data_IF_688257206543
#
_entry.id   IF_688257206543
#
_cell.length_a   1.000
_cell.length_b   1.000
_cell.length_c   1.000
_cell.angle_alpha   90.00
_cell.angle_beta   90.00
_cell.angle_gamma   90.00
#
_symmetry.space_group_name_H-M   'P 1'
#
loop_
_entity.id
_entity.type
_entity.pdbx_description
1 polymer ?
#
# COMPACT_ATOMS: atom_id res chain seq x y z
N UNK A 1 -32.04 -4.85 8.37
CA UNK A 1 -30.97 -4.74 7.63
C UNK A 1 -31.35 -6.72 6.83
N UNK A 2 -30.66 -7.13 6.11
CA UNK A 2 -31.70 -8.63 5.17
C UNK A 2 -31.50 -9.67 6.29
N UNK A 3 -30.67 -9.14 6.76
CA UNK A 3 -30.16 -10.17 8.43
C UNK A 3 -31.80 -10.39 9.03
N UNK A 4 -31.86 -9.34 9.68
CA UNK A 4 -32.64 -8.80 11.26
C UNK A 4 -33.86 -9.11 10.23
N UNK A 5 -34.69 -9.21 9.66
CA UNK A 5 -35.83 -9.78 8.31
C UNK A 5 -35.90 -11.16 8.73
N UNK A 6 -34.76 -11.99 8.38
CA UNK A 6 -34.29 -12.90 8.33
C UNK A 6 -34.25 -13.69 9.36
N UNK A 7 -33.93 -13.00 10.64
CA UNK A 7 -33.70 -13.13 11.68
C UNK A 7 -35.98 -13.42 12.37
N UNK A 8 -36.23 -12.31 12.45
CA UNK A 8 -37.70 -11.71 12.65
C UNK A 8 -38.13 -12.96 12.22
N UNK A 9 -38.48 -12.83 10.63
CA UNK A 9 -39.10 -14.61 10.35
C UNK A 9 -38.94 -15.54 11.29
N UNK A 10 -37.72 -16.26 10.66
CA UNK A 10 -37.38 -17.65 11.70
C UNK A 10 -38.16 -17.02 12.90
N UNK A 11 -38.26 -15.94 13.78
CA UNK A 11 -38.56 -16.01 15.23
C UNK A 11 -40.19 -16.40 15.08
N UNK A 12 -41.07 -15.55 14.10
CA UNK A 12 -42.49 -15.76 13.50
C UNK A 12 -42.39 -17.06 14.35
N UNK A 13 -42.00 -17.85 12.90
CA UNK A 13 -41.96 -19.02 12.88
C UNK A 13 -41.70 -20.59 13.61
N UNK A 14 -41.49 -19.87 14.91
CA UNK A 14 -41.15 -21.14 15.74
C UNK A 14 -40.14 -22.42 15.28
N UNK A 15 -40.32 -23.15 16.14
CA UNK A 15 -39.63 -24.60 16.12
C UNK A 15 -39.75 -25.28 14.56
N UNK A 16 -41.01 -24.73 13.99
CA UNK A 16 -40.73 -25.52 12.98
C UNK A 16 -40.74 -24.37 11.15
N UNK A 17 -39.74 -23.93 11.11
CA UNK A 17 -39.85 -22.63 9.81
C UNK A 17 -39.98 -23.67 8.59
N UNK A 18 -40.91 -22.39 7.55
CA UNK A 18 -40.87 -23.12 6.51
C UNK A 18 -40.09 -22.28 5.40
N UNK A 19 -38.84 -22.98 5.10
CA UNK A 19 -37.85 -22.09 4.63
C UNK A 19 -38.21 -21.79 3.28
N UNK A 20 -38.81 -22.73 2.72
CA UNK A 20 -39.68 -22.27 1.22
C UNK A 20 -40.16 -20.92 1.46
N UNK A 21 -41.17 -20.71 2.27
CA UNK A 21 -41.67 -19.39 2.37
C UNK A 21 -40.75 -18.19 2.55
N UNK A 22 -39.74 -18.45 3.93
CA UNK A 22 -38.71 -17.28 4.29
C UNK A 22 -37.83 -17.26 3.05
N UNK A 23 -37.36 -18.38 1.78
CA UNK A 23 -36.78 -17.54 1.03
C UNK A 23 -37.45 -16.47 0.06
N UNK A 24 -39.14 -17.36 -0.16
CA UNK A 24 -39.83 -16.50 -1.10
C UNK A 24 -39.83 -15.13 -0.77
N UNK A 25 -40.30 -15.26 0.77
CA UNK A 25 -40.48 -13.74 1.49
C UNK A 25 -39.80 -12.70 1.64
N UNK A 26 -38.46 -13.02 1.83
CA UNK A 26 -37.16 -12.28 2.21
C UNK A 26 -36.26 -12.15 1.28
N UNK A 27 -36.11 -13.52 0.56
CA UNK A 27 -34.55 -13.29 -0.66
C UNK A 27 -35.33 -13.40 -2.05
N UNK A 28 -37.14 -13.70 -2.18
CA UNK A 28 -37.40 -13.39 -3.21
C UNK A 28 -37.43 -14.91 -4.50
N UNK A 29 -36.55 -16.03 -3.76
CA UNK A 29 -36.43 -17.00 -4.04
C UNK A 29 -37.98 -17.91 -4.03
N UNK A 30 -38.34 -17.82 -5.30
CA UNK A 30 -39.37 -18.51 -4.94
C UNK A 30 -39.39 -20.44 -6.14
N UNK A 31 -39.97 -20.95 -5.40
CA UNK A 31 -40.13 -22.39 -6.15
C UNK A 31 -38.81 -23.36 -5.81
N UNK A 32 -37.90 -22.68 -4.81
CA UNK A 32 -37.11 -23.90 -4.25
C UNK A 32 -37.69 -25.35 -3.55
N UNK A 33 -36.65 -26.33 -3.70
CA UNK A 33 -37.11 -27.05 -2.92
C UNK A 33 -36.51 -27.19 -1.37
N UNK A 34 -37.56 -27.54 -0.29
CA UNK A 34 -37.12 -27.50 1.08
C UNK A 34 -35.57 -27.22 1.53
N UNK A 35 -34.75 -28.46 1.65
CA UNK A 35 -34.10 -28.82 1.63
C UNK A 35 -32.83 -27.68 0.95
N UNK A 36 -33.07 -27.35 -0.54
CA UNK A 36 -32.31 -26.17 -1.05
C UNK A 36 -32.41 -24.28 -0.35
N UNK A 37 -34.03 -24.41 -0.20
CA UNK A 37 -34.25 -23.47 0.59
C UNK A 37 -33.86 -23.27 1.70
N UNK A 38 -33.44 -24.02 2.71
CA UNK A 38 -33.20 -24.02 4.20
C UNK A 38 -31.56 -23.93 3.93
N UNK A 39 -31.09 -24.17 2.92
CA UNK A 39 -29.44 -23.93 2.51
C UNK A 39 -29.18 -22.41 2.01
N UNK A 40 -30.10 -22.25 1.46
CA UNK A 40 -30.02 -20.84 0.91
C UNK A 40 -30.19 -19.47 2.22
N UNK A 41 -31.09 -20.01 2.59
CA UNK A 41 -31.39 -18.92 4.25
C UNK A 41 -30.03 -19.21 5.14
N UNK A 42 -29.89 -20.38 5.17
CA UNK A 42 -28.54 -20.31 6.18
C UNK A 42 -27.41 -19.52 5.56
N UNK A 43 -26.82 -20.02 4.19
CA UNK A 43 -26.36 -19.19 3.26
C UNK A 43 -26.15 -17.20 3.97
N UNK A 44 -27.19 -17.12 3.30
CA UNK A 44 -27.57 -15.74 3.36
C UNK A 44 -27.33 -15.01 4.63
N UNK A 45 -28.04 -15.90 5.51
CA UNK A 45 -27.16 -15.41 7.19
C UNK A 45 -25.92 -15.16 7.36
N UNK A 46 -25.25 -15.94 7.15
CA UNK A 46 -23.62 -16.18 7.39
C UNK A 46 -23.19 -15.23 6.52
N UNK A 47 -23.29 -15.05 5.61
CA UNK A 47 -23.06 -13.64 4.13
C UNK A 47 -23.29 -12.50 5.18
N UNK A 48 -24.59 -12.34 5.54
CA UNK A 48 -25.07 -11.10 6.20
C UNK A 48 -24.43 -10.92 7.90
N UNK A 49 -24.14 -11.60 8.06
CA UNK A 49 -23.31 -12.04 9.75
C UNK A 49 -21.83 -11.33 9.23
N UNK A 50 -20.86 -11.92 8.05
CA UNK A 50 -19.73 -11.20 7.34
C UNK A 50 -19.63 -10.43 7.41
N UNK A 51 -20.87 -9.85 6.63
CA UNK A 51 -20.92 -8.54 6.10
C UNK A 51 -20.89 -7.64 7.47
N UNK A 52 -21.86 -7.59 8.43
CA UNK A 52 -21.81 -6.88 9.37
C UNK A 52 -20.47 -6.88 10.31
N UNK A 53 -19.74 -7.65 10.57
CA UNK A 53 -18.52 -7.85 11.39
C UNK A 53 -17.51 -7.28 10.27
N UNK A 54 -17.47 -7.08 9.02
CA UNK A 54 -16.62 -6.32 7.88
C UNK A 54 -17.13 -4.98 8.38
N UNK A 55 -18.25 -4.82 8.09
CA UNK A 55 -18.39 -3.55 8.37
C UNK A 55 -18.40 -2.75 9.58
N UNK A 56 -18.41 -3.53 10.78
CA UNK A 56 -17.58 -3.29 12.11
C UNK A 56 -16.47 -2.87 12.07
N UNK A 57 -15.56 -4.02 11.73
CA UNK A 57 -13.82 -3.60 11.42
C UNK A 57 -13.73 -3.10 10.94
N UNK A 58 -14.53 -2.30 9.79
CA UNK A 58 -14.10 -1.51 9.01
C UNK A 58 -13.99 0.23 9.58
N UNK A 59 -15.33 0.35 10.33
CA UNK A 59 -15.88 1.30 11.42
C UNK A 59 -14.77 1.54 11.91
N UNK A 60 -14.51 0.61 12.84
CA UNK A 60 -13.00 0.81 13.52
C UNK A 60 -12.33 1.08 13.27
N UNK A 61 -10.97 0.17 12.21
CA UNK A 61 -10.27 1.22 11.60
C UNK A 61 -10.19 2.12 10.79
N UNK A 62 -10.99 2.70 10.11
CA UNK A 62 -10.99 3.97 9.67
C UNK A 62 -11.12 5.07 10.67
N UNK A 63 -11.68 5.14 11.70
CA UNK A 63 -11.52 6.20 12.67
C UNK A 63 -10.12 6.46 13.06
N UNK A 64 -9.32 5.43 13.12
CA UNK A 64 -8.04 5.33 13.67
C UNK A 64 -6.72 5.95 12.57
N UNK A 65 -7.38 5.40 11.54
CA UNK A 65 -6.20 5.72 9.92
C UNK A 65 -6.04 7.44 10.23
N UNK A 66 -4.97 7.71 10.04
CA UNK A 66 -4.60 8.85 9.57
C UNK A 66 -5.00 9.26 8.02
N UNK A 67 -5.09 10.71 8.01
CA UNK A 67 -5.17 11.57 6.45
C UNK A 67 -4.03 11.91 6.09
N UNK A 68 -2.97 10.58 6.03
CA UNK A 68 -1.94 10.78 5.32
C UNK A 68 -1.19 9.74 4.45
N UNK A 69 -0.29 10.20 3.60
CA UNK A 69 0.08 9.23 2.60
C UNK A 69 0.21 7.73 3.87
N UNK A 70 0.82 7.11 3.08
CA UNK A 70 1.17 5.98 3.80
C UNK A 70 1.40 4.41 3.03
N UNK A 71 1.83 3.30 3.54
CA UNK A 71 1.39 1.39 3.68
C UNK A 71 0.56 1.46 4.81
N UNK A 72 -0.48 0.35 4.45
CA UNK A 72 -0.79 -0.83 5.30
C UNK A 72 -1.24 -2.17 4.76
N UNK A 73 -1.48 -2.67 6.14
CA UNK A 73 -1.84 -4.47 6.40
C UNK A 73 -2.52 -4.54 7.01
N UNK A 74 -3.10 -5.04 6.24
CA UNK A 74 -5.17 -5.89 6.38
C UNK A 74 -4.61 -7.04 6.77
N UNK A 75 -4.89 -7.59 8.56
CA UNK A 75 -5.04 -9.04 8.78
C UNK A 75 -6.42 -9.86 9.47
N UNK A 76 -6.05 -10.82 9.19
CA UNK A 76 -7.26 -11.66 10.38
C UNK A 76 -6.86 -11.27 11.77
N UNK A 77 -7.79 -12.26 11.78
CA UNK A 77 -8.04 -12.28 13.42
C UNK A 77 -6.57 -13.01 13.91
N UNK A 78 -5.82 -13.91 14.05
CA UNK A 78 -4.88 -14.38 13.74
C UNK A 78 -3.81 -13.53 13.55
N UNK A 79 -3.55 -12.26 13.33
CA UNK A 79 -2.76 -11.50 13.03
C UNK A 79 -1.62 -11.54 11.75
N UNK A 80 -2.07 -12.74 10.94
CA UNK A 80 -1.73 -13.10 9.27
C UNK A 80 -2.02 -11.98 8.65
N UNK A 81 -1.25 -11.52 7.75
CA UNK A 81 -1.30 -10.31 6.57
C UNK A 81 -2.42 -10.99 5.19
N UNK A 82 -3.63 -10.62 5.36
CA UNK A 82 -3.87 -10.71 3.88
C UNK A 82 -3.94 -9.64 2.38
N UNK A 83 -3.70 -8.45 3.28
CA UNK A 83 -3.54 -7.52 1.92
C UNK A 83 -2.31 -6.59 2.43
N UNK A 84 -1.60 -6.21 1.41
CA UNK A 84 -0.76 -5.09 1.63
C UNK A 84 -1.06 -3.56 0.46
N UNK A 85 -1.44 -2.35 0.83
CA UNK A 85 -1.95 -1.69 0.14
C UNK A 85 -0.98 -0.47 0.21
N UNK A 86 -0.65 0.44 -0.71
CA UNK A 86 -0.54 2.01 -0.62
C UNK A 86 -1.23 3.27 -0.29
N UNK A 87 -1.41 4.03 0.30
CA UNK A 87 -2.27 5.59 0.13
C UNK A 87 -1.96 6.01 -0.18
N UNK A 88 -1.91 7.43 -0.80
CA UNK A 88 -1.90 9.05 -0.86
C UNK A 88 -3.00 9.61 0.72
N UNK A 89 -3.38 8.65 0.47
CA UNK A 89 -4.22 9.02 2.11
C UNK A 89 -5.09 7.85 2.72
N UNK A 90 -4.01 7.25 4.07
CA UNK A 90 -4.78 5.78 4.40
C UNK A 90 -6.27 6.26 4.54
N UNK A 91 -6.67 6.93 5.45
CA UNK A 91 -7.99 7.08 5.56
C UNK A 91 -8.94 7.13 4.35
N UNK A 92 -8.61 7.52 3.36
CA UNK A 92 -9.86 7.78 2.52
C UNK A 92 -9.67 6.27 1.46
N UNK A 93 -8.41 5.76 1.75
CA UNK A 93 -8.50 4.44 1.11
C UNK A 93 -8.77 3.31 1.72
N UNK A 94 -8.32 2.98 2.67
CA UNK A 94 -9.29 2.00 3.96
C UNK A 94 -10.86 2.11 3.91
N UNK A 95 -12.03 3.28 3.91
CA UNK A 95 -13.48 3.40 4.21
C UNK A 95 -13.41 2.92 2.62
N UNK A 96 -12.14 3.27 1.44
CA UNK A 96 -12.87 2.89 -0.15
C UNK A 96 -13.23 1.02 -0.16
N UNK A 97 -12.46 0.42 0.75
CA UNK A 97 -12.39 -0.74 0.94
C UNK A 97 -13.33 -1.76 1.64
N UNK A 98 -13.72 -0.97 2.95
CA UNK A 98 -14.56 -1.29 3.81
C UNK A 98 -16.17 -0.49 3.51
N UNK A 99 -16.31 -0.05 2.52
CA UNK A 99 -17.39 0.78 1.38
C UNK A 99 -18.22 -0.59 1.45
N UNK A 100 -19.61 -0.29 1.82
CA UNK A 100 -20.72 -1.26 1.32
C UNK A 100 -20.64 -1.98 -0.01
N UNK A 101 -20.96 -0.80 -0.88
CA UNK A 101 -21.10 -1.02 -2.24
C UNK A 101 -20.05 -1.89 -2.56
N UNK A 102 -18.69 -2.09 -2.34
CA UNK A 102 -17.74 -2.79 -2.46
C UNK A 102 -17.55 -4.21 -1.86
N UNK A 103 -18.74 -4.78 -0.68
CA UNK A 103 -18.47 -6.24 -0.65
C UNK A 103 -18.75 -6.96 -1.32
N UNK A 104 -19.47 -6.82 -2.50
CA UNK A 104 -19.69 -7.62 -3.55
C UNK A 104 -18.59 -7.67 -4.57
N UNK A 105 -17.72 -7.02 -5.10
CA UNK A 105 -16.14 -6.87 -5.56
C UNK A 105 -15.55 -7.15 -4.30
N UNK A 106 -15.43 -7.14 -3.57
CA UNK A 106 -14.30 -7.54 -2.26
C UNK A 106 -13.71 -9.21 -2.45
N UNK A 107 -12.49 -8.96 -2.66
CA UNK A 107 -12.37 -10.65 -2.51
C UNK A 107 -12.46 -11.45 -1.21
N UNK A 108 -12.99 -12.79 -1.47
CA UNK A 108 -13.46 -13.48 -0.07
C UNK A 108 -12.38 -13.55 1.02
N UNK A 109 -11.24 -13.68 0.42
CA UNK A 109 -9.90 -13.30 1.71
C UNK A 109 -10.25 -12.45 2.70
N UNK A 110 -10.11 -11.18 1.77
CA UNK A 110 -9.87 -10.29 2.53
C UNK A 110 -11.70 -9.94 3.68
N UNK A 111 -12.17 -10.59 3.03
CA UNK A 111 -13.83 -10.41 4.64
C UNK A 111 -13.67 -11.02 5.71
N UNK A 112 -12.31 -11.48 5.81
CA UNK A 112 -11.55 -11.97 6.83
C UNK A 112 -10.93 -10.82 7.65
N UNK A 113 -10.72 -9.37 7.21
CA UNK A 113 -9.88 -8.88 8.73
C UNK A 113 -10.59 -8.36 9.28
N UNK A 114 -10.08 -8.59 10.37
CA UNK A 114 -10.13 -8.22 11.36
C UNK A 114 -9.56 -6.79 11.97
N UNK A 115 -8.13 -6.65 11.57
CA UNK A 115 -7.23 -5.39 12.32
C UNK A 115 -6.68 -5.20 10.66
N UNK A 116 -5.82 -3.84 11.16
CA UNK A 116 -5.34 -3.44 10.48
C UNK A 116 -3.68 -2.44 11.02
N UNK A 117 -2.41 -2.63 10.39
CA UNK A 117 -1.61 -1.97 10.75
C UNK A 117 -1.07 -0.87 9.46
N UNK A 118 -0.36 0.51 9.83
CA UNK A 118 0.19 1.20 8.80
C UNK A 118 1.15 2.06 9.21
N UNK A 119 1.87 2.39 8.14
CA UNK A 119 3.09 3.34 8.33
C UNK A 119 2.78 4.34 7.60
N UNK A 120 3.25 5.59 7.98
CA UNK A 120 2.92 7.11 7.23
C UNK A 120 4.44 7.17 6.68
N UNK A 121 4.36 7.81 5.62
CA UNK A 121 5.24 7.97 4.74
C UNK A 121 5.32 9.79 4.14
N UNK A 122 6.46 10.47 3.82
CA UNK A 122 6.43 11.62 3.49
C UNK A 122 5.87 11.72 1.77
N UNK A 123 6.05 10.59 0.96
CA UNK A 123 5.86 10.94 -0.29
C UNK A 123 5.04 9.36 -0.58
N UNK A 124 4.44 9.66 -2.21
CA UNK A 124 4.13 8.35 -2.62
C UNK A 124 5.07 7.41 -3.12
N UNK A 125 6.33 7.62 -3.84
CA UNK A 125 7.53 6.89 -4.14
C UNK A 125 8.02 6.30 -2.93
N UNK A 126 7.88 6.79 -1.71
CA UNK A 126 8.10 5.74 -0.23
C UNK A 126 7.16 4.92 -0.38
N UNK A 127 6.14 5.26 -0.17
CA UNK A 127 4.24 4.12 -0.06
C UNK A 127 4.39 3.28 -1.16
N UNK A 128 4.75 3.44 -2.29
CA UNK A 128 5.09 2.36 -3.31
C UNK A 128 5.95 1.42 -3.38
N UNK A 129 7.81 2.05 -2.63
CA UNK A 129 8.59 1.26 -2.27
C UNK A 129 7.88 0.51 -1.23
N UNK A 130 7.43 0.76 -0.55
CA UNK A 130 7.15 0.33 1.28
C UNK A 130 5.92 -0.79 0.74
N UNK A 131 5.24 -0.79 -0.27
CA UNK A 131 4.16 -1.55 -0.46
C UNK A 131 4.82 -2.89 -1.16
N UNK A 132 5.63 -2.21 -1.98
CA UNK A 132 6.49 -3.24 -2.84
C UNK A 132 7.15 -4.45 -2.20
N UNK A 133 7.91 -3.92 -1.17
CA UNK A 133 9.31 -4.44 -0.12
C UNK A 133 8.19 -5.55 0.97
N UNK A 134 6.60 -4.43 1.55
CA UNK A 134 6.13 -5.16 2.55
C UNK A 134 5.41 -6.85 1.93
N UNK A 135 4.41 -6.53 0.55
CA UNK A 135 4.22 -7.69 -0.48
C UNK A 135 5.42 -8.81 -0.23
N UNK A 136 6.64 -8.53 -0.78
CA UNK A 136 7.55 -9.72 -0.90
C UNK A 136 7.75 -10.56 0.40
N UNK A 137 8.24 -9.25 1.23
CA UNK A 137 8.72 -9.90 2.59
C UNK A 137 7.51 -11.05 2.93
N UNK A 138 6.42 -10.17 3.26
CA UNK A 138 4.98 -10.79 4.11
C UNK A 138 4.26 -11.95 2.99
N UNK A 139 4.06 -12.22 1.77
CA UNK A 139 3.83 -12.78 0.66
C UNK A 139 1.87 -13.13 0.99
N UNK A 140 1.14 -11.47 1.21
CA UNK A 140 -0.04 -11.97 1.58
C UNK A 140 -0.85 -12.55 0.82
N UNK A 141 -1.89 -13.23 1.23
CA UNK A 141 -2.63 -14.09 1.18
C UNK A 141 -3.53 -13.39 -0.43
N UNK A 142 -3.92 -12.38 -0.16
CA UNK A 142 -4.95 -11.94 -1.40
C UNK A 142 -4.15 -10.93 -2.22
N UNK A 143 -2.92 -10.31 -2.17
CA UNK A 143 -2.14 -10.02 -2.86
C UNK A 143 -1.73 -11.14 -4.05
N UNK A 144 -2.07 -10.53 -5.56
CA UNK A 144 -1.58 -11.27 -6.52
C UNK A 144 -0.05 -10.93 -6.34
N UNK A 145 0.31 -12.15 -5.99
CA UNK A 145 2.04 -12.39 -6.25
C UNK A 145 2.53 -11.88 -7.37
N UNK A 146 3.19 -11.26 -7.92
CA UNK A 146 3.59 -10.67 -9.02
C UNK A 146 5.14 -10.79 -8.72
N UNK A 147 5.78 -11.01 -9.48
CA UNK A 147 7.03 -11.11 -9.66
C UNK A 147 7.43 -9.64 -9.72
N UNK A 148 9.20 -9.44 -9.03
CA UNK A 148 9.67 -8.33 -8.06
C UNK A 148 9.24 -7.03 -9.53
N UNK A 149 9.26 -6.06 -9.66
CA UNK A 149 9.16 -5.07 -11.22
C UNK A 149 10.17 -5.58 -12.14
N UNK A 150 9.97 -5.45 -13.07
CA UNK A 150 10.93 -5.60 -14.33
C UNK A 150 11.45 -4.38 -15.05
N UNK A 151 12.24 -4.16 -15.25
CA UNK A 151 12.78 -2.76 -16.15
C UNK A 151 11.98 -2.91 -17.80
N UNK A 152 12.38 -4.17 -18.17
CA UNK A 152 11.56 -4.44 -19.35
C UNK A 152 10.31 -4.77 -19.75
N UNK A 153 9.85 -5.09 -18.45
CA UNK A 153 8.03 -5.51 -19.14
C UNK A 153 7.15 -4.01 -18.25
N UNK A 154 7.84 -2.72 -18.03
CA UNK A 154 7.60 -1.40 -18.06
C UNK A 154 7.40 -0.60 -19.37
N UNK A 155 6.43 0.09 -19.19
CA UNK A 155 7.16 1.77 -20.86
C UNK A 155 7.67 2.34 -19.78
N UNK A 156 8.61 2.59 -19.59
CA UNK A 156 9.89 3.61 -18.75
C UNK A 156 11.12 3.79 -20.23
N UNK A 157 10.66 4.80 -20.61
CA UNK A 157 11.44 5.72 -21.51
C UNK A 157 12.92 5.38 -21.06
N UNK A 158 13.56 4.90 -21.97
CA UNK A 158 15.62 4.53 -21.84
C UNK A 158 15.85 5.25 -21.37
N UNK A 159 15.64 6.56 -22.09
CA UNK A 159 16.70 7.74 -20.80
C UNK A 159 15.97 8.20 -20.08
N UNK A 160 15.22 7.68 -19.10
CA UNK A 160 14.99 7.74 -17.18
C UNK A 160 15.90 6.24 -16.94
N UNK A 161 16.13 5.21 -17.71
CA UNK A 161 17.00 4.41 -16.49
C UNK A 161 18.13 4.19 -16.74
N UNK A 162 18.76 5.32 -15.14
CA UNK A 162 19.94 5.73 -15.09
C UNK A 162 20.09 5.77 -13.61
N UNK A 163 21.41 5.76 -13.11
CA UNK A 163 21.54 5.93 -11.54
C UNK A 163 20.77 7.33 -11.13
N UNK A 164 20.13 7.27 -10.11
CA UNK A 164 19.75 8.15 -9.71
C UNK A 164 19.57 8.39 -8.15
N UNK A 165 19.84 9.77 -7.70
CA UNK A 165 19.35 10.21 -5.86
C UNK A 165 18.11 10.83 -6.50
N UNK A 166 16.87 10.52 -5.75
CA UNK A 166 15.81 11.38 -5.27
C UNK A 166 15.48 12.06 -4.45
N UNK A 167 15.64 12.96 -4.04
CA UNK A 167 15.15 13.69 -2.70
C UNK A 167 13.75 14.36 -2.92
N UNK A 168 12.66 13.20 -1.84
CA UNK A 168 11.43 13.67 -1.35
C UNK A 168 11.19 13.94 -0.08
N UNK A 169 9.81 14.75 0.24
CA UNK A 169 9.65 15.33 1.50
C UNK A 169 9.41 13.77 2.68
N UNK A 170 10.16 13.88 3.98
CA UNK A 170 9.73 13.03 5.00
C UNK A 170 8.21 13.49 5.69
N UNK A 171 8.05 11.95 6.51
CA UNK A 171 7.47 12.08 7.32
C UNK A 171 7.37 13.08 8.44
N UNK A 172 9.01 13.16 9.30
CA UNK A 172 9.28 13.93 9.68
C UNK A 172 9.50 15.39 9.40
N UNK A 173 9.34 16.24 10.14
CA UNK A 173 9.37 17.64 9.53
C UNK A 173 10.65 18.47 8.98
N UNK A 174 11.71 17.74 9.96
CA UNK A 174 12.99 18.64 9.95
C UNK A 174 13.70 17.14 9.06
N UNK A 175 12.87 16.59 8.33
CA UNK A 175 13.98 15.47 7.40
C UNK A 175 13.45 15.44 6.28
N UNK A 176 14.15 14.61 5.27
CA UNK A 176 13.76 14.31 4.40
C UNK A 176 14.58 13.37 3.88
N UNK A 177 13.88 12.21 2.67
CA UNK A 177 14.01 11.25 2.15
C UNK A 177 14.78 10.99 0.97
N UNK A 178 15.94 10.39 1.11
CA UNK A 178 16.83 10.37 -0.19
C UNK A 178 16.62 9.03 -0.57
N UNK A 179 16.20 8.71 -1.61
CA UNK A 179 15.99 7.19 -2.31
C UNK A 179 16.43 7.50 -3.77
N UNK A 180 17.86 6.27 -3.77
CA UNK A 180 18.69 5.95 -5.10
C UNK A 180 17.65 4.52 -5.20
N UNK A 181 18.02 4.66 -6.93
CA UNK A 181 17.69 3.89 -7.69
C UNK A 181 19.21 3.57 -8.62
N UNK A 182 19.46 2.62 -9.12
CA UNK A 182 20.54 2.21 -10.17
C UNK A 182 19.52 1.35 -11.14
N UNK A 183 20.25 1.66 -12.41
CA UNK A 183 20.10 0.99 -13.51
C UNK A 183 20.44 -0.36 -13.74
N UNK A 184 20.56 -1.25 -12.73
CA UNK A 184 20.51 -2.67 -12.39
C UNK A 184 19.40 -3.28 -11.56
N UNK A 185 18.62 -2.44 -11.37
CA UNK A 185 17.70 -2.69 -10.18
C UNK A 185 17.94 -2.54 -9.07
N UNK A 186 19.27 -2.54 -8.57
CA UNK A 186 19.05 -2.37 -6.99
C UNK A 186 18.50 -0.23 -6.52
N UNK A 187 18.15 -0.60 -5.25
CA UNK A 187 17.47 0.81 -4.83
C UNK A 187 17.94 0.92 -3.40
N UNK A 188 17.93 2.18 -2.52
CA UNK A 188 17.90 2.19 -0.95
C UNK A 188 16.98 3.49 -0.80
N UNK A 189 16.73 3.36 0.51
CA UNK A 189 15.98 5.07 1.23
C UNK A 189 16.85 4.91 2.19
N UNK A 190 17.05 6.28 2.67
CA UNK A 190 17.79 6.81 3.84
C UNK A 190 17.05 8.46 4.21
N UNK A 191 16.80 8.34 5.22
CA UNK A 191 15.93 9.47 5.61
C UNK A 191 17.46 10.24 6.55
N UNK A 192 17.30 11.56 6.34
CA UNK A 192 18.72 12.71 6.89
C UNK A 192 17.77 13.86 7.14
N UNK A 193 18.40 14.01 8.45
CA UNK A 193 18.13 15.61 8.78
C UNK A 193 18.56 16.51 7.77
N UNK A 194 17.72 17.74 7.89
CA UNK A 194 17.80 19.30 6.92
C UNK A 194 19.24 19.96 7.42
N UNK A 195 19.26 19.71 8.73
CA UNK A 195 20.53 20.44 9.06
C UNK A 195 21.99 20.10 9.00
N UNK A 196 21.64 18.98 8.06
CA UNK A 196 22.85 18.04 7.45
C UNK A 196 23.83 17.11 8.16
N UNK A 197 23.48 17.35 9.61
CA UNK A 197 23.73 16.80 10.56
C UNK A 197 24.16 15.28 10.70
N UNK A 198 23.09 14.14 9.48
CA UNK A 198 23.35 13.11 8.84
C UNK A 198 24.35 12.50 7.46
N UNK A 199 24.48 13.82 6.81
CA UNK A 199 25.20 13.87 5.30
C UNK A 199 26.30 12.96 5.40
N UNK A 200 27.07 13.93 5.77
CA UNK A 200 28.62 12.55 6.36
C UNK A 200 28.57 11.48 5.80
N UNK A 201 27.55 10.73 6.81
CA UNK A 201 27.66 8.97 6.74
C UNK A 201 26.81 9.00 5.23
N UNK A 202 25.89 9.50 4.84
CA UNK A 202 24.43 9.27 4.27
C UNK A 202 25.51 9.21 2.91
N UNK A 203 25.92 10.36 2.45
CA UNK A 203 27.29 10.56 1.39
C UNK A 203 28.12 9.29 1.16
N UNK A 204 28.78 9.29 2.18
CA UNK A 204 29.38 7.81 2.11
C UNK A 204 28.93 6.79 1.77
N UNK A 205 27.74 6.42 2.58
CA UNK A 205 26.68 5.42 1.97
C UNK A 205 25.98 5.29 0.94
N UNK A 206 26.02 6.43 0.46
CA UNK A 206 25.20 6.66 -1.31
C UNK A 206 26.65 5.94 -2.77
N UNK A 207 27.84 6.74 -2.14
CA UNK A 207 29.13 6.61 -3.13
C UNK A 207 28.98 4.85 -3.21
N UNK A 208 29.03 4.58 -1.75
CA UNK A 208 29.11 2.96 -1.73
C UNK A 208 28.50 2.26 -2.40
N UNK A 209 26.91 2.75 -2.46
CA UNK A 209 26.19 1.93 -3.05
C UNK A 209 26.20 1.81 -4.75
N UNK A 210 26.55 3.22 -5.00
CA UNK A 210 26.50 3.15 -6.85
C UNK A 210 28.06 2.59 -7.25
N UNK A 211 29.13 3.26 -6.44
CA UNK A 211 30.81 2.71 -7.14
C UNK A 211 31.16 1.51 -6.56
N UNK A 212 30.67 1.35 -5.27
CA UNK A 212 31.63 0.36 -4.72
C UNK A 212 31.34 -1.15 -5.15
N UNK A 213 32.17 -2.03 -4.67
CA UNK A 213 32.13 -3.15 -5.46
C UNK A 213 30.86 -4.10 -5.03
N UNK A 214 30.35 -4.21 -6.23
CA UNK A 214 29.27 -5.28 -6.48
C UNK A 214 29.54 -6.77 -5.67
N UNK A 215 29.20 -6.83 -3.96
CA UNK A 215 29.28 -7.80 -2.89
C UNK A 215 28.07 -8.75 -3.96
N UNK A 216 28.47 -9.89 -3.78
CA UNK A 216 27.70 -10.71 -4.50
C UNK A 216 26.05 -10.69 -4.39
N UNK A 217 25.76 -10.28 -5.43
CA UNK A 217 24.40 -10.10 -5.43
C UNK A 217 23.60 -11.53 -4.96
N UNK A 218 23.10 -10.91 -3.90
CA UNK A 218 22.10 -12.55 -3.25
C UNK A 218 20.82 -12.25 -3.81
N UNK A 219 20.16 -13.04 -4.45
CA UNK A 219 19.49 -13.48 -5.26
C UNK A 219 17.70 -12.94 -4.41
N UNK A 220 18.01 -12.85 -3.23
CA UNK A 220 16.70 -12.44 -2.16
C UNK A 220 16.99 -10.99 -2.06
N UNK A 221 17.49 -10.09 -2.91
CA UNK A 221 17.13 -8.65 -2.21
C UNK A 221 15.89 -7.99 -4.05
N UNK A 222 15.05 -7.75 -3.05
CA UNK A 222 13.86 -7.43 -4.00
C UNK A 222 14.18 -5.93 -4.93
N UNK A 223 14.49 -6.17 -5.88
CA UNK A 223 15.13 -5.28 -7.28
C UNK A 223 14.04 -4.06 -7.42
N UNK A 224 13.80 -3.12 -6.54
CA UNK A 224 12.47 -1.99 -6.79
C UNK A 224 12.74 -0.90 -7.88
N UNK A 225 14.38 -0.45 -7.82
CA UNK A 225 14.36 0.64 -8.66
C UNK A 225 13.14 0.57 -9.99
N UNK A 226 12.77 -0.43 -11.10
CA UNK A 226 12.02 -0.03 -11.72
C UNK A 226 10.58 0.69 -11.41
N UNK A 227 10.11 0.62 -10.20
CA UNK A 227 8.96 1.41 -9.46
C UNK A 227 9.86 2.67 -9.65
N UNK A 228 10.83 3.12 -9.28
CA UNK A 228 11.57 4.86 -9.16
C UNK A 228 11.46 5.29 -10.70
N UNK A 229 11.74 4.50 -11.38
CA UNK A 229 12.06 4.68 -12.82
C UNK A 229 10.42 4.80 -13.69
N UNK A 230 9.78 3.89 -13.31
CA UNK A 230 8.05 3.84 -13.80
C UNK A 230 7.38 5.35 -12.91
N UNK A 231 7.27 5.62 -11.77
CA UNK A 231 7.45 7.12 -11.06
C UNK A 231 7.87 8.04 -11.64
N UNK A 232 9.38 8.03 -11.91
CA UNK A 232 9.59 9.61 -12.27
C UNK A 232 9.19 9.62 -13.64
N UNK A 233 9.08 8.30 -14.77
CA UNK A 233 8.15 9.14 -15.99
C UNK A 233 6.70 9.22 -15.88
N UNK A 234 6.20 9.29 -15.11
CA UNK A 234 4.32 9.72 -14.88
C UNK A 234 4.38 10.83 -13.71
N UNK A 235 5.09 10.31 -12.37
CA UNK A 235 4.64 11.24 -11.09
C UNK A 235 5.77 12.31 -11.12
N UNK A 236 7.05 11.71 -11.27
CA UNK A 236 8.29 12.33 -10.55
C UNK A 236 9.19 13.26 -11.81
N UNK A 237 7.96 13.49 -12.60
CA UNK A 237 9.30 14.46 -13.53
C UNK A 237 9.75 15.68 -13.03
N UNK A 238 9.06 16.52 -12.23
CA UNK A 238 9.40 17.43 -11.52
C UNK A 238 10.10 17.13 -9.97
N UNK A 239 10.71 15.61 -10.07
CA UNK A 239 10.89 15.56 -8.85
C UNK A 239 12.76 15.96 -8.61
N UNK A 240 12.78 16.49 -7.68
CA UNK A 240 14.30 17.36 -7.64
C UNK A 240 15.23 15.83 -7.50
N UNK A 241 16.09 15.49 -8.13
CA UNK A 241 17.02 14.48 -8.84
C UNK A 241 18.48 14.75 -9.09
N UNK A 242 19.58 14.02 -8.14
CA UNK A 242 21.05 14.38 -8.20
C UNK A 242 21.85 12.83 -9.19
N UNK A 243 22.43 13.11 -10.36
CA UNK A 243 22.64 12.21 -10.82
C UNK A 243 24.30 11.91 -10.13
N UNK A 244 24.26 10.71 -9.49
CA UNK A 244 25.74 10.32 -8.88
C UNK A 244 26.78 10.21 -9.46
N UNK A 245 27.01 10.28 -10.72
CA UNK A 245 27.90 10.40 -11.54
C UNK A 245 28.27 11.89 -12.38
N UNK A 246 27.51 12.99 -11.66
CA UNK A 246 27.91 14.23 -11.71
C UNK A 246 28.94 14.89 -10.64
N UNK A 247 29.16 13.89 -9.38
CA UNK A 247 29.89 14.22 -8.47
C UNK A 247 31.42 13.84 -8.42
N UNK A 248 32.92 14.14 -8.03
CA UNK A 248 33.59 14.02 -7.67
C UNK A 248 33.91 12.91 -6.17
N UNK A 249 33.02 12.84 -5.35
CA UNK A 249 33.40 11.96 -4.29
C UNK A 249 32.07 12.10 -3.43
N UNK A 250 32.03 11.56 -2.45
CA UNK A 250 31.09 12.15 -1.34
C UNK A 250 31.58 13.34 -0.79
N UNK A 251 32.67 13.74 -0.88
CA UNK A 251 32.35 15.11 0.16
C UNK A 251 31.85 15.91 -0.83
N UNK A 252 32.16 16.09 -2.51
CA UNK A 252 31.14 17.01 -3.57
C UNK A 252 29.57 16.70 -3.35
N UNK A 253 29.23 15.68 -3.12
CA UNK A 253 27.79 15.06 -3.11
C UNK A 253 27.24 15.76 -1.85
N UNK A 254 28.18 15.43 -0.64
CA UNK A 254 27.10 16.17 0.67
C UNK A 254 27.17 17.50 0.55
N UNK A 255 28.12 18.55 -0.55
CA UNK A 255 28.25 19.65 -0.40
C UNK A 255 26.59 20.35 -1.07
N UNK A 256 26.76 19.67 -2.59
CA UNK A 256 25.16 20.01 -3.13
C UNK A 256 24.13 19.33 -2.61
N UNK A 257 24.17 18.12 -1.70
CA UNK A 257 22.90 17.91 -1.06
C UNK A 257 23.01 19.03 0.31
N UNK A 258 23.97 18.77 1.05
CA UNK A 258 23.87 20.66 2.21
C UNK A 258 23.15 21.66 0.99
N UNK A 259 23.52 22.33 0.42
CA UNK A 259 22.83 22.89 -0.72
C UNK A 259 21.25 23.05 -0.84
N UNK A 260 21.16 21.58 -1.28
CA UNK A 260 19.61 21.83 -1.71
C UNK A 260 18.64 21.79 -0.33
N UNK A 261 19.35 21.10 0.44
CA UNK A 261 18.34 20.76 1.72
C UNK A 261 18.32 22.29 2.51
N UNK A 262 19.23 23.32 2.54
CA UNK A 262 18.90 24.69 3.02
C UNK A 262 17.87 25.40 1.85
N UNK A 263 17.37 25.14 1.08
CA UNK A 263 16.23 25.51 -0.36
C UNK A 263 15.17 25.05 0.65
N UNK A 264 14.53 26.99 1.65
CA UNK A 264 12.75 26.11 1.73
C UNK A 264 12.10 26.26 0.72
N UNK A 265 12.35 26.57 -0.57
CA UNK A 265 11.41 26.20 -1.47
C UNK A 265 11.57 24.86 -2.07
N UNK A 266 12.21 24.02 -1.25
CA UNK A 266 12.31 22.59 -1.41
C UNK A 266 10.77 21.82 -0.97
N UNK A 267 10.66 21.13 -2.46
CA UNK A 267 9.13 20.83 -2.55
C UNK A 267 7.62 22.09 -2.41
N UNK A 268 8.32 23.21 -1.54
CA UNK A 268 7.32 24.31 -2.19
C UNK A 268 6.54 24.58 -3.25
N UNK A 269 7.77 25.03 -4.17
CA UNK A 269 6.74 25.07 -5.97
C UNK A 269 6.37 23.59 -6.32
N UNK A 270 6.82 22.51 -6.02
CA UNK A 270 6.32 21.42 -6.64
C UNK A 270 5.27 20.68 -5.94
N UNK A 271 4.96 21.14 -5.09
CA UNK A 271 3.64 20.14 -4.23
C UNK A 271 1.78 21.39 -4.46
N UNK A 272 2.20 22.37 -5.02
CA UNK A 272 1.21 23.80 -5.42
C UNK A 272 0.47 23.15 -6.93
N UNK A 273 1.58 22.37 -7.39
CA UNK A 273 0.41 21.71 -8.87
C UNK A 273 -0.42 20.71 -8.65
N UNK A 274 -1.33 20.89 -7.92
CA UNK A 274 -2.60 19.53 -7.82
C UNK A 274 -3.75 20.49 -8.29
#
# INVERSE_FOLDING_TARGET
MLRDALIARLHEMGDSPDYQRLAADVLGIRGAPPDLARKLVAQALVVEDRREVWRRVGERICRDAPAAPGVYILKDADGRPLYVGKAVNLRRRLRAHFAERRWRATKSAMTRAADAEWREVGSELEALLGEAALIDELQPEVNVQIAAPDLRARAIPPSLIRDVIVVLPSIEDDSVELIAARADGGWMIQRTRKSGADLAVHTQRLMKFFFGTRAFRSARVVRLAPLVFSWLARRGAEATRLDPHHVAGARELRARLAALLRDDRLFRERLEQC
#
